data_IF_147173144177
#
_entry.id   IF_147173144177
#
_cell.length_a   1.000
_cell.length_b   1.000
_cell.length_c   1.000
_cell.angle_alpha   90.00
_cell.angle_beta   90.00
_cell.angle_gamma   90.00
#
_symmetry.space_group_name_H-M   'P 1'
#
loop_
_entity.id
_entity.type
_entity.pdbx_description
1 polymer ?
#
# COMPACT_ATOMS: atom_id res chain seq x y z
N UNK A 1 6.49 -3.08 -19.81
CA UNK A 1 5.42 -3.87 -19.87
C UNK A 1 4.54 -3.55 -21.58
N UNK A 2 5.24 -2.85 -22.11
CA UNK A 2 4.84 -2.68 -24.22
C UNK A 2 3.93 -1.46 -23.65
N UNK A 3 3.53 -1.30 -23.05
CA UNK A 3 2.20 0.06 -23.34
C UNK A 3 3.15 1.03 -23.83
N UNK A 4 2.99 1.99 -25.10
CA UNK A 4 3.33 3.02 -25.51
C UNK A 4 2.76 4.37 -25.15
N UNK A 5 1.76 4.29 -24.84
CA UNK A 5 1.01 5.65 -24.26
C UNK A 5 0.73 5.38 -22.62
N UNK A 6 1.54 5.57 -22.01
CA UNK A 6 1.50 6.36 -20.79
C UNK A 6 1.18 7.24 -20.47
N UNK A 7 -0.06 7.51 -19.54
CA UNK A 7 -0.24 9.26 -19.15
C UNK A 7 -0.06 9.20 -17.85
N UNK A 8 0.94 9.70 -16.87
CA UNK A 8 0.77 10.30 -15.80
C UNK A 8 0.46 11.93 -15.44
N UNK A 9 0.07 12.55 -14.37
CA UNK A 9 0.20 13.66 -14.26
C UNK A 9 0.60 13.88 -12.96
N UNK A 10 0.85 14.95 -12.44
CA UNK A 10 2.24 15.54 -11.49
C UNK A 10 0.60 15.97 -10.82
N UNK A 11 1.00 16.24 -9.08
CA UNK A 11 -0.44 16.96 -8.40
C UNK A 11 -0.16 18.32 -8.85
N UNK A 12 0.87 18.76 -9.20
CA UNK A 12 0.65 20.47 -9.44
C UNK A 12 -0.10 20.60 -10.87
N UNK A 13 -0.09 20.34 -11.33
CA UNK A 13 -0.75 20.32 -13.04
C UNK A 13 -2.33 19.33 -12.41
N UNK A 14 -2.68 18.63 -12.18
CA UNK A 14 -3.96 18.63 -11.74
C UNK A 14 -4.29 17.90 -10.31
N UNK A 15 -4.80 18.98 -9.50
CA UNK A 15 -5.85 18.51 -8.26
C UNK A 15 -6.84 17.72 -8.37
N UNK A 16 -6.38 16.54 -7.95
CA UNK A 16 -7.84 15.52 -8.19
C UNK A 16 -8.73 15.64 -7.32
N UNK A 17 -8.62 17.09 -6.37
CA UNK A 17 -9.63 17.43 -5.32
C UNK A 17 -10.63 18.00 -6.27
N UNK A 18 -10.04 18.86 -6.98
CA UNK A 18 -11.01 19.57 -7.94
C UNK A 18 -11.92 18.69 -9.33
N UNK A 19 -12.87 18.11 -8.81
CA UNK A 19 -13.55 17.86 -9.65
C UNK A 19 -13.99 18.41 -11.44
N UNK A 20 -14.38 19.44 -11.71
CA UNK A 20 -14.43 19.39 -12.75
C UNK A 20 -13.63 19.60 -13.68
N UNK A 21 -11.67 19.85 -12.61
CA UNK A 21 -10.28 19.60 -13.60
C UNK A 21 -9.73 17.98 -13.73
N UNK A 22 -11.15 17.11 -13.13
CA UNK A 22 -10.59 15.64 -13.02
C UNK A 22 -11.27 15.33 -14.36
N UNK A 23 -12.68 15.27 -14.48
CA UNK A 23 -13.74 15.43 -15.36
C UNK A 23 -13.02 15.74 -16.80
N UNK A 24 -12.91 17.12 -16.72
CA UNK A 24 -12.20 17.64 -18.41
C UNK A 24 -11.06 16.93 -18.80
N UNK A 25 -10.14 16.32 -17.38
CA UNK A 25 -8.98 15.95 -18.36
C UNK A 25 -9.32 13.87 -18.86
N UNK A 26 -10.07 13.59 -17.93
CA UNK A 26 -10.43 12.17 -18.74
C UNK A 26 -11.29 12.18 -19.72
N UNK A 27 -11.75 12.97 -19.91
CA UNK A 27 -13.18 13.40 -21.32
C UNK A 27 -11.47 13.75 -22.39
N UNK A 28 -10.89 14.40 -22.32
CA UNK A 28 -10.48 15.11 -23.04
C UNK A 28 -9.33 13.75 -23.59
N UNK A 29 -8.49 12.77 -22.28
CA UNK A 29 -7.55 11.75 -22.62
C UNK A 29 -8.35 10.55 -23.60
N UNK A 30 -9.82 10.15 -22.84
CA UNK A 30 -9.89 9.13 -23.06
C UNK A 30 -9.91 8.00 -22.94
N UNK A 31 -9.25 7.42 -21.47
CA UNK A 31 -8.07 6.66 -21.70
C UNK A 31 -8.81 4.90 -21.58
N UNK A 32 -7.93 4.10 -22.49
CA UNK A 32 -8.65 2.95 -22.40
C UNK A 32 -8.03 1.96 -21.25
N UNK A 33 -7.78 2.29 -20.26
CA UNK A 33 -7.20 2.02 -18.93
C UNK A 33 -7.18 2.93 -17.95
N UNK A 34 -7.71 3.06 -16.76
CA UNK A 34 -7.32 3.69 -15.82
C UNK A 34 -6.78 2.92 -14.24
N UNK A 35 -5.38 3.21 -13.87
CA UNK A 35 -5.06 2.44 -12.73
C UNK A 35 -5.14 3.98 -11.53
N UNK A 36 -5.87 3.81 -10.60
CA UNK A 36 -5.89 4.75 -9.50
C UNK A 36 -4.75 4.03 -8.16
N UNK A 37 -3.62 4.73 -8.22
CA UNK A 37 -2.78 4.91 -7.20
C UNK A 37 -2.90 6.04 -6.64
N UNK A 38 -3.52 7.02 -7.13
CA UNK A 38 -3.36 8.30 -6.02
C UNK A 38 -4.15 8.26 -4.89
N UNK A 39 -3.76 8.42 -3.48
CA UNK A 39 -4.45 8.84 -2.00
C UNK A 39 -3.60 9.46 -1.35
N UNK A 40 -4.24 10.37 0.00
CA UNK A 40 -3.75 10.86 0.70
C UNK A 40 -3.14 9.67 2.23
N UNK A 41 -2.04 9.37 1.83
CA UNK A 41 -1.20 8.09 2.69
C UNK A 41 -0.54 9.24 4.05
N UNK A 42 -0.49 8.10 4.96
CA UNK A 42 0.89 8.16 6.11
C UNK A 42 0.94 7.46 7.02
N UNK A 43 2.04 7.44 8.23
CA UNK A 43 2.04 6.67 8.85
C UNK A 43 0.75 6.85 9.82
N UNK A 44 0.95 5.82 11.31
CA UNK A 44 -0.05 5.71 12.23
C UNK A 44 -0.37 7.18 12.68
N UNK A 45 0.98 7.52 13.04
CA UNK A 45 0.68 9.18 13.80
C UNK A 45 -0.08 9.99 12.74
N UNK A 46 0.51 10.05 11.70
CA UNK A 46 -0.57 11.31 10.64
C UNK A 46 -2.32 10.96 10.47
N UNK A 47 -2.50 9.45 10.43
CA UNK A 47 -4.00 8.99 10.15
C UNK A 47 -4.40 9.53 11.06
N UNK A 48 -3.93 9.33 12.65
CA UNK A 48 -4.73 9.45 13.62
C UNK A 48 -4.54 11.04 13.92
N UNK A 49 -4.14 12.03 13.66
CA UNK A 49 -3.86 13.68 14.12
C UNK A 49 -5.05 14.35 12.96
N UNK A 50 -4.91 13.50 11.24
CA UNK A 50 -5.06 14.06 10.44
C UNK A 50 -6.96 13.73 10.02
N UNK A 51 -7.51 13.31 10.96
CA UNK A 51 -8.20 12.04 10.64
C UNK A 51 -9.67 12.21 9.60
N UNK A 52 -9.91 14.20 9.89
CA UNK A 52 -10.81 14.31 9.07
C UNK A 52 -10.28 14.66 7.27
N UNK A 53 -9.43 15.32 7.36
CA UNK A 53 -8.39 15.26 6.10
C UNK A 53 -8.28 13.83 5.49
N UNK A 54 -7.98 12.87 5.98
CA UNK A 54 -7.98 11.70 5.63
C UNK A 54 -8.91 10.87 4.72
N UNK A 55 -9.96 11.33 5.66
CA UNK A 55 -11.58 10.81 5.28
C UNK A 55 -12.07 11.13 4.11
N UNK A 56 -11.58 12.95 4.31
CA UNK A 56 -12.46 13.74 3.08
C UNK A 56 -11.59 13.29 1.44
N UNK A 57 -10.23 13.85 1.79
CA UNK A 57 -9.17 13.87 0.69
C UNK A 57 -9.79 12.92 -0.11
N UNK A 58 -9.24 11.65 0.76
CA UNK A 58 -9.38 10.24 0.15
C UNK A 58 -10.84 10.21 -0.42
N UNK A 59 -11.79 10.50 -0.17
CA UNK A 59 -13.11 10.30 -0.64
C UNK A 59 -13.27 11.06 -2.19
N UNK A 60 -12.93 12.28 -1.86
CA UNK A 60 -13.16 13.42 -3.07
C UNK A 60 -11.91 12.64 -4.40
N UNK A 61 -11.48 12.66 -3.79
CA UNK A 61 -10.01 11.69 -5.02
C UNK A 61 -10.93 10.87 -6.12
N UNK A 62 -11.10 9.84 -5.06
CA UNK A 62 -11.62 8.48 -5.53
C UNK A 62 -12.46 7.96 -6.39
N UNK A 63 -13.88 9.19 -5.34
CA UNK A 63 -15.25 9.21 -6.36
C UNK A 63 -15.02 10.32 -7.70
N UNK A 64 -13.72 11.36 -7.96
CA UNK A 64 -13.67 11.79 -8.38
C UNK A 64 -13.17 11.32 -10.36
N UNK A 65 -12.13 10.35 -9.56
CA UNK A 65 -11.42 9.45 -10.48
C UNK A 65 -12.30 8.13 -10.95
N UNK A 66 -13.03 7.44 -10.26
CA UNK A 66 -14.15 6.45 -10.47
C UNK A 66 -15.19 6.67 -10.86
N UNK A 67 -16.36 8.12 -11.19
CA UNK A 67 -16.67 8.58 -11.57
C UNK A 67 -16.56 9.23 -13.08
N UNK A 68 -15.40 10.19 -12.85
CA UNK A 68 -14.88 10.52 -14.42
C UNK A 68 -14.51 9.43 -15.34
N UNK A 69 -14.20 8.69 -14.82
CA UNK A 69 -13.53 7.30 -15.38
C UNK A 69 -14.98 6.58 -16.33
N UNK A 70 -16.48 6.52 -15.71
CA UNK A 70 -17.14 5.86 -15.99
C UNK A 70 -17.78 7.20 -17.51
N UNK A 71 -17.46 8.22 -16.70
CA UNK A 71 -18.31 9.39 -17.63
C UNK A 71 -17.46 9.76 -18.90
N UNK A 72 -16.10 8.79 -18.89
CA UNK A 72 -15.29 8.72 -20.08
C UNK A 72 -15.21 7.97 -21.09
N UNK A 73 -15.95 7.15 -20.72
CA UNK A 73 -16.57 5.62 -21.02
C UNK A 73 -15.79 4.82 -20.56
N UNK A 74 -14.94 4.84 -19.41
CA UNK A 74 -13.52 3.82 -19.49
C UNK A 74 -14.23 2.44 -18.96
N UNK A 75 -13.82 1.13 -19.80
CA UNK A 75 -14.59 0.40 -19.06
C UNK A 75 -13.86 -0.67 -17.96
N UNK A 76 -12.52 -0.47 -18.37
CA UNK A 76 -11.45 -0.78 -17.23
C UNK A 76 -10.82 -0.60 -16.61
N UNK A 77 -10.79 -0.63 -14.95
CA UNK A 77 -9.87 0.65 -14.04
C UNK A 77 -9.76 -0.51 -12.71
N UNK A 78 -8.34 -0.11 -12.65
CA UNK A 78 -7.44 -0.61 -11.13
C UNK A 78 -7.85 0.12 -10.36
N UNK A 79 -8.19 -0.04 -9.24
CA UNK A 79 -8.72 0.63 -8.02
C UNK A 79 -7.81 -0.01 -6.96
N UNK A 80 -6.65 0.45 -6.64
CA UNK A 80 -5.71 0.21 -5.26
C UNK A 80 -6.18 0.57 -4.15
N UNK A 81 -6.79 -0.68 -3.78
CA UNK A 81 -7.30 -0.68 -1.75
C UNK A 81 -6.28 -0.23 -1.02
N UNK A 82 -6.22 -1.35 -0.02
CA UNK A 82 -4.90 -1.87 1.16
C UNK A 82 -5.71 -2.90 2.15
N UNK A 83 -4.47 -3.74 2.22
CA UNK A 83 -5.04 -4.53 3.74
C UNK A 83 -5.34 -3.71 4.83
N UNK A 84 -5.26 -2.72 5.11
CA UNK A 84 -5.76 -1.87 6.21
C UNK A 84 -7.81 -1.56 6.30
N UNK A 85 -8.24 -2.40 5.23
CA UNK A 85 -9.75 -2.12 5.26
C UNK A 85 -9.98 -2.86 5.86
N UNK A 86 -9.39 -4.20 6.28
CA UNK A 86 -10.02 -5.39 6.53
C UNK A 86 -10.23 -4.83 8.73
N UNK A 87 -10.81 -5.53 8.75
CA UNK A 87 -11.74 -5.72 10.16
C UNK A 87 -9.90 -6.04 11.19
N UNK A 88 -10.28 -5.37 12.42
CA UNK A 88 -8.58 -5.64 13.51
C UNK A 88 -8.47 -7.18 13.71
N UNK A 89 -9.40 -7.42 14.25
CA UNK A 89 -9.58 -8.50 14.91
C UNK A 89 -10.22 -9.97 14.05
N UNK A 90 -9.70 -9.94 12.78
CA UNK A 90 -10.25 -11.04 11.75
C UNK A 90 -9.09 -11.97 11.53
N UNK A 91 -9.41 -13.14 11.62
CA UNK A 91 -8.94 -14.13 10.94
C UNK A 91 -7.57 -14.21 10.08
N UNK A 92 -6.41 -15.10 10.43
CA UNK A 92 -5.54 -14.90 9.47
C UNK A 92 -4.96 -16.47 8.97
N UNK A 93 -5.00 -16.07 7.33
CA UNK A 93 -4.77 -14.90 6.91
C UNK A 93 -6.42 -14.55 6.39
N UNK A 94 -6.04 -13.50 5.93
CA UNK A 94 -7.16 -12.56 5.97
C UNK A 94 -7.69 -12.71 4.53
N UNK A 95 -8.75 -13.22 4.26
CA UNK A 95 -10.06 -13.39 3.06
C UNK A 95 -10.80 -12.23 2.61
N UNK A 96 -10.69 -12.37 1.22
CA UNK A 96 -11.20 -10.76 0.55
C UNK A 96 -13.20 -10.89 1.27
N UNK A 97 -13.85 -11.79 1.86
CA UNK A 97 -15.21 -11.86 2.13
C UNK A 97 -15.02 -11.40 3.62
N UNK A 98 -14.26 -11.13 4.36
CA UNK A 98 -13.76 -10.64 5.71
C UNK A 98 -14.38 -9.02 5.75
N UNK A 99 -14.01 -8.10 4.37
CA UNK A 99 -14.62 -6.90 4.22
C UNK A 99 -15.98 -5.99 5.51
N UNK A 100 -15.91 -5.26 5.83
CA UNK A 100 -16.98 -5.13 6.71
C UNK A 100 -17.69 -5.98 7.90
N UNK A 101 -16.90 -7.21 8.30
CA UNK A 101 -17.90 -8.20 9.11
C UNK A 101 -17.37 -7.90 10.32
N UNK A 102 -16.12 -6.86 10.75
CA UNK A 102 -16.52 -6.43 12.36
C UNK A 102 -15.58 -4.86 12.40
N UNK A 103 -15.40 -4.06 13.41
CA UNK A 103 -14.74 -3.29 13.59
C UNK A 103 -13.16 -2.50 12.99
N UNK A 104 -13.00 -1.23 12.27
CA UNK A 104 -11.85 -1.53 12.12
C UNK A 104 -10.88 -0.98 12.80
N UNK A 105 -9.53 -0.72 12.38
CA UNK A 105 -8.24 -0.36 13.69
C UNK A 105 -8.73 1.41 13.38
N UNK A 106 -8.38 1.46 14.82
CA UNK A 106 -9.30 3.36 15.35
C UNK A 106 -8.48 4.16 14.38
N UNK A 107 -7.02 4.15 14.47
CA UNK A 107 -6.20 5.13 13.89
C UNK A 107 -6.07 5.55 12.73
N UNK A 108 -6.41 4.20 12.10
CA UNK A 108 -6.74 3.89 9.96
C UNK A 108 -7.97 4.27 10.36
N UNK A 109 -8.84 4.16 10.97
CA UNK A 109 -10.22 4.04 10.34
C UNK A 109 -10.83 5.32 9.04
N UNK A 110 -10.40 6.39 8.98
CA UNK A 110 -10.76 7.37 8.29
C UNK A 110 -10.59 7.05 7.13
N UNK A 111 -9.06 6.18 6.94
CA UNK A 111 -8.29 6.15 5.55
C UNK A 111 -9.32 4.63 5.01
N UNK A 112 -9.78 3.72 6.01
CA UNK A 112 -10.05 2.54 5.82
C UNK A 112 -11.24 2.79 4.98
N UNK A 113 -12.07 3.44 5.99
CA UNK A 113 -13.61 3.74 5.07
C UNK A 113 -13.48 4.19 4.23
N UNK A 114 -12.88 5.32 3.73
CA UNK A 114 -12.62 6.10 2.30
C UNK A 114 -12.14 4.80 1.60
N UNK A 115 -11.34 3.51 1.55
CA UNK A 115 -10.48 2.93 0.77
C UNK A 115 -12.10 1.94 0.26
N UNK A 116 -13.02 1.55 1.59
CA UNK A 116 -14.16 0.71 1.20
C UNK A 116 -14.88 1.51 0.46
N UNK A 117 -15.11 3.21 1.22
CA UNK A 117 -16.55 3.16 -0.01
C UNK A 117 -15.90 3.40 -1.74
N UNK A 118 -14.50 3.35 -2.15
CA UNK A 118 -14.24 3.11 -3.68
C UNK A 118 -14.28 2.01 -3.88
N UNK A 119 -14.19 0.75 -3.06
CA UNK A 119 -14.16 -0.89 -3.25
C UNK A 119 -15.54 -0.86 -3.51
N UNK A 120 -16.32 -0.62 -2.81
CA UNK A 120 -18.33 -0.39 -2.92
C UNK A 120 -18.73 0.20 -4.01
N UNK A 121 -17.99 1.24 -4.51
CA UNK A 121 -18.20 2.48 -5.43
C UNK A 121 -17.76 1.57 -6.87
N UNK A 122 -16.49 0.86 -6.90
CA UNK A 122 -16.16 0.01 -8.24
C UNK A 122 -16.92 -1.31 -8.38
N UNK A 123 -17.64 -1.88 -6.93
CA UNK A 123 -18.76 -3.06 -7.14
C UNK A 123 -19.90 -2.64 -7.66
N UNK A 124 -20.79 -1.22 -7.11
CA UNK A 124 -21.76 -1.20 -7.74
C UNK A 124 -21.78 -0.35 -9.41
N UNK A 125 -20.53 0.05 -9.87
CA UNK A 125 -20.22 0.44 -11.31
C UNK A 125 -20.02 -0.55 -11.78
N UNK A 126 -19.76 -2.14 -11.58
CA UNK A 126 -19.88 -3.13 -12.38
C UNK A 126 -20.85 -3.92 -12.52
N UNK A 127 -22.03 -3.79 -11.25
CA UNK A 127 -23.35 -4.19 -11.43
C UNK A 127 -24.17 -3.28 -12.34
N UNK A 128 -24.36 -1.71 -12.04
CA UNK A 128 -25.25 -1.32 -12.58
C UNK A 128 -24.94 -0.77 -14.09
N UNK A 129 -23.34 -0.31 -13.98
CA UNK A 129 -23.21 0.39 -15.70
C UNK A 129 -22.77 -1.33 -16.24
N UNK A 130 -22.12 -2.38 -16.08
CA UNK A 130 -21.41 -3.15 -16.48
C UNK A 130 -20.10 -3.20 -16.98
N UNK A 131 -19.71 -2.24 -15.87
CA UNK A 131 -18.21 -1.86 -15.97
C UNK A 131 -16.98 -3.39 -15.58
N UNK A 132 -15.91 -2.97 -15.86
CA UNK A 132 -15.12 -4.20 -15.81
C UNK A 132 -13.59 -3.73 -14.48
N UNK A 133 -14.32 -3.30 -13.36
CA UNK A 133 -13.56 -2.29 -12.68
C UNK A 133 -12.95 -3.41 -11.47
N UNK A 134 -11.87 -3.23 -10.71
CA UNK A 134 -11.18 -4.47 -9.97
C UNK A 134 -10.20 -3.51 -8.72
N UNK A 135 -10.88 -3.84 -7.64
CA UNK A 135 -10.01 -3.44 -6.46
C UNK A 135 -9.07 -4.30 -5.63
N UNK A 136 -7.57 -4.32 -6.47
CA UNK A 136 -6.47 -4.84 -5.34
C UNK A 136 -6.25 -4.13 -3.79
N UNK A 137 -6.49 -5.09 -3.46
CA UNK A 137 -5.78 -4.91 -1.68
C UNK A 137 -4.17 -5.37 -1.76
N UNK A 138 -3.19 -4.52 -1.83
CA UNK A 138 -1.81 -4.91 -1.51
C UNK A 138 -1.67 -5.42 -0.04
N UNK A 139 -0.53 -5.82 0.40
CA UNK A 139 0.07 -6.07 1.42
C UNK A 139 0.96 -4.72 1.16
N UNK A 140 2.31 -4.55 2.68
CA UNK A 140 2.50 -3.69 2.81
C UNK A 140 3.39 -3.59 1.67
N UNK A 141 3.83 -2.16 1.30
CA UNK A 141 4.37 -2.16 -0.13
C UNK A 141 5.98 -1.76 0.69
N UNK A 142 7.26 -2.01 -0.87
CA UNK A 142 8.52 -1.59 -0.36
C UNK A 142 9.19 -1.25 -1.81
N UNK A 143 9.79 -0.75 -2.37
CA UNK A 143 10.74 -0.47 -2.85
C UNK A 143 11.66 1.38 -3.42
N UNK A 144 11.89 1.59 -4.43
CA UNK A 144 12.32 2.34 -4.75
C UNK A 144 11.42 3.75 -4.98
N UNK A 145 11.57 4.87 -4.73
CA UNK A 145 10.77 5.82 -4.60
C UNK A 145 9.77 5.69 -3.33
N UNK A 146 9.79 5.22 -2.38
CA UNK A 146 9.69 5.24 -1.25
C UNK A 146 9.08 6.54 -0.40
N UNK A 147 8.35 6.81 0.46
CA UNK A 147 8.17 8.04 1.55
C UNK A 147 9.71 7.52 2.56
N UNK A 148 10.68 7.90 2.85
CA UNK A 148 11.53 8.43 3.96
C UNK A 148 11.51 9.34 4.59
N UNK A 149 10.17 10.35 4.81
CA UNK A 149 10.22 11.33 5.77
C UNK A 149 9.96 10.64 6.93
N UNK A 150 10.50 11.44 7.95
CA UNK A 150 10.58 11.30 9.34
C UNK A 150 8.84 10.94 10.13
N UNK A 151 8.01 11.33 10.02
CA UNK A 151 6.68 12.10 10.47
C UNK A 151 5.62 11.04 9.49
N UNK A 152 5.89 10.93 8.30
CA UNK A 152 4.71 10.19 7.26
C UNK A 152 5.04 9.03 6.97
N UNK A 153 6.48 8.40 7.00
CA UNK A 153 6.66 7.02 6.64
C UNK A 153 5.95 5.87 7.52
N UNK A 154 6.01 5.08 6.13
CA UNK A 154 5.82 3.31 6.71
C UNK A 154 6.75 2.64 7.54
N UNK A 155 6.67 1.88 8.18
CA UNK A 155 7.66 1.03 9.23
C UNK A 155 8.89 1.06 8.28
N UNK A 156 8.81 0.41 6.81
CA UNK A 156 10.03 -0.38 6.18
C UNK A 156 10.97 0.69 5.85
N UNK A 157 10.78 1.91 5.27
CA UNK A 157 11.22 2.91 4.77
C UNK A 157 12.08 3.64 6.31
N UNK A 158 11.42 3.76 7.15
CA UNK A 158 11.82 4.70 8.52
C UNK A 158 12.71 3.46 9.38
N UNK A 159 12.78 2.17 9.37
CA UNK A 159 13.77 1.17 9.97
C UNK A 159 14.98 1.55 8.36
N UNK A 160 14.97 1.79 7.32
CA UNK A 160 16.15 1.74 6.39
C UNK A 160 17.05 3.59 7.17
N UNK A 161 15.71 4.17 6.69
CA UNK A 161 16.04 5.47 7.62
C UNK A 161 17.50 5.45 8.73
N UNK A 162 16.41 5.40 9.62
CA UNK A 162 17.13 5.20 10.91
C UNK A 162 18.31 4.33 10.75
N UNK A 163 18.25 2.88 10.45
CA UNK A 163 19.86 2.16 10.52
C UNK A 163 21.06 2.77 9.43
N UNK A 164 20.46 3.83 8.42
CA UNK A 164 21.24 4.28 7.59
C UNK A 164 21.95 6.00 8.31
N UNK A 165 20.93 6.25 9.11
CA UNK A 165 21.50 7.53 10.22
C UNK A 165 22.30 6.91 11.22
N UNK A 166 22.48 5.60 11.76
CA UNK A 166 23.21 5.08 12.72
C UNK A 166 24.61 4.84 11.90
N UNK A 167 24.68 4.18 10.98
CA UNK A 167 26.30 4.18 10.42
C UNK A 167 27.08 5.11 10.35
N UNK A 168 26.36 6.55 10.04
CA UNK A 168 27.05 8.03 9.71
C UNK A 168 27.36 8.62 10.89
N UNK A 169 26.76 8.36 11.79
CA UNK A 169 26.57 8.64 13.55
C UNK A 169 27.34 7.79 14.13
N UNK A 170 28.79 7.85 14.33
CA UNK A 170 30.20 7.04 15.28
C UNK A 170 29.53 7.27 16.90
N UNK A 171 28.61 8.01 17.29
CA UNK A 171 28.78 8.65 18.66
C UNK A 171 27.18 7.77 19.14
N UNK A 172 26.02 7.83 17.99
CA UNK A 172 24.67 6.86 18.43
C UNK A 172 24.50 5.80 18.28
N UNK A 173 24.47 4.61 19.11
CA UNK A 173 23.74 3.62 19.13
C UNK A 173 22.91 2.84 19.56
N UNK A 174 21.66 3.93 19.31
CA UNK A 174 20.44 4.06 19.89
C UNK A 174 19.73 3.59 18.92
N UNK A 175 18.83 2.58 18.73
CA UNK A 175 17.70 2.59 17.36
C UNK A 175 16.25 2.09 18.20
N UNK A 176 15.23 3.37 17.93
CA UNK A 176 13.90 3.16 18.79
C UNK A 176 13.15 2.79 17.87
N UNK A 177 12.92 1.34 18.20
CA UNK A 177 11.55 0.50 17.47
C UNK A 177 10.78 0.55 18.58
N UNK A 178 9.20 1.08 17.57
CA UNK A 178 8.00 0.43 18.42
C UNK A 178 7.60 -0.91 18.57
N UNK A 179 7.02 -1.03 19.88
CA UNK A 179 6.75 -1.85 20.34
C UNK A 179 7.21 -3.22 20.67
N UNK A 180 7.05 -4.40 21.39
CA UNK A 180 7.73 -5.35 20.88
C UNK A 180 9.31 -5.95 20.03
N UNK A 181 8.58 -5.98 19.16
CA UNK A 181 9.15 -6.03 17.64
C UNK A 181 8.53 -7.95 17.12
N UNK A 182 7.50 -8.18 18.03
CA UNK A 182 7.17 -9.39 17.97
C UNK A 182 6.30 -9.11 16.31
N UNK A 183 5.06 -8.13 16.33
CA UNK A 183 4.20 -7.55 15.34
C UNK A 183 5.10 -8.44 13.93
N UNK A 184 4.25 -9.23 13.24
CA UNK A 184 4.32 -10.29 11.88
C UNK A 184 3.80 -8.95 11.39
N UNK A 185 4.54 -8.32 9.60
CA UNK A 185 3.86 -8.20 8.96
C UNK A 185 3.92 -8.95 7.22
N UNK A 186 3.48 -8.89 6.42
CA UNK A 186 3.50 -8.99 5.33
C UNK A 186 3.55 -8.00 4.39
N UNK A 187 5.12 -8.20 3.72
CA UNK A 187 5.94 -6.96 2.79
C UNK A 187 5.38 -7.47 1.25
N UNK A 188 5.43 -7.01 0.31
CA UNK A 188 5.09 -6.82 -1.14
C UNK A 188 6.19 -5.85 -1.82
N UNK A 189 7.02 -6.66 -2.85
CA UNK A 189 7.61 -5.28 -3.68
C UNK A 189 7.02 -4.93 -4.36
N UNK A 190 7.14 -3.36 -5.08
CA UNK A 190 6.32 -2.65 -5.35
C UNK A 190 6.31 -2.83 -7.24
N UNK A 191 7.14 -3.32 -7.35
CA UNK A 191 7.33 -4.05 -8.87
C UNK A 191 6.40 -5.37 -9.39
N UNK A 192 6.12 -5.85 -7.89
CA UNK A 192 4.97 -7.28 -7.79
C UNK A 192 3.68 -6.84 -7.75
N UNK A 193 3.73 -6.03 -7.35
CA UNK A 193 2.00 -4.82 -7.69
C UNK A 193 1.84 -4.18 -8.84
N UNK A 194 3.00 -3.92 -9.58
CA UNK A 194 2.95 -3.57 -11.16
C UNK A 194 2.68 -4.55 -11.97
N UNK A 195 3.45 -5.74 -11.20
CA UNK A 195 2.72 -7.06 -12.34
C UNK A 195 1.74 -6.94 -12.30
N UNK A 196 1.05 -7.56 -10.83
CA UNK A 196 -0.16 -7.43 -9.60
C UNK A 196 -1.40 -6.50 -11.08
N UNK A 197 -1.14 -5.02 -11.15
CA UNK A 197 -2.24 -4.02 -11.84
C UNK A 197 -2.28 -4.65 -13.35
N UNK A 198 -0.83 -5.10 -14.04
CA UNK A 198 -0.97 -5.46 -15.26
C UNK A 198 -1.62 -6.70 -15.64
N UNK A 199 -1.32 -7.89 -14.68
CA UNK A 199 -2.10 -8.85 -15.65
C UNK A 199 -3.49 -8.89 -15.03
N UNK A 200 -3.67 -7.85 -13.93
CA UNK A 200 -5.74 -7.88 -13.57
C UNK A 200 -6.07 -7.39 -14.39
N UNK A 201 -5.28 -6.42 -15.04
CA UNK A 201 -6.19 -5.21 -16.14
C UNK A 201 -6.49 -5.92 -17.11
N UNK A 202 -6.07 -6.80 -17.50
CA UNK A 202 -5.70 -7.88 -18.50
C UNK A 202 -7.20 -8.86 -18.75
N UNK A 203 -7.37 -9.61 -17.09
CA UNK A 203 -7.13 -10.79 -16.92
C UNK A 203 -9.24 -10.74 -17.03
N UNK A 204 -9.91 -11.24 -17.48
CA UNK A 204 -11.31 -11.56 -17.51
C UNK A 204 -11.81 -12.61 -16.03
N UNK A 205 -12.31 -11.70 -15.32
CA UNK A 205 -12.86 -12.66 -14.35
C UNK A 205 -13.97 -11.75 -13.27
N UNK A 206 -15.16 -12.22 -12.56
CA UNK A 206 -16.23 -11.75 -11.97
C UNK A 206 -15.64 -11.14 -10.60
N UNK A 207 -14.23 -11.85 -9.79
CA UNK A 207 -13.66 -10.90 -8.96
C UNK A 207 -13.74 -9.96 -9.28
N UNK A 208 -14.13 -8.51 -8.20
CA UNK A 208 -14.04 -7.16 -8.39
C UNK A 208 -12.86 -6.85 -7.49
N UNK A 209 -12.79 -8.09 -6.05
CA UNK A 209 -11.87 -7.86 -4.95
C UNK A 209 -10.95 -8.95 -4.80
N UNK A 210 -9.78 -8.06 -4.88
CA UNK A 210 -8.61 -9.30 -4.93
C UNK A 210 -7.67 -8.83 -4.07
N UNK A 211 -6.65 -9.77 -3.08
CA UNK A 211 -5.80 -9.45 -2.39
C UNK A 211 -4.71 -10.10 -2.97
N UNK A 212 -3.57 -9.23 -2.68
CA UNK A 212 -2.15 -8.91 -3.51
C UNK A 212 -1.27 -8.91 -2.74
N UNK A 213 -0.76 -10.05 -2.17
CA UNK A 213 0.34 -10.43 -1.11
C UNK A 213 1.17 -11.53 -1.33
N UNK A 214 2.48 -11.88 -0.34
CA UNK A 214 3.32 -12.63 -0.59
C UNK A 214 2.60 -13.79 -0.01
N UNK A 215 1.78 -13.96 1.06
CA UNK A 215 1.37 -14.72 1.69
C UNK A 215 2.38 -15.44 2.74
N UNK A 216 3.44 -14.71 2.75
CA UNK A 216 4.70 -14.76 3.99
C UNK A 216 4.56 -13.45 4.89
N UNK A 217 4.32 -13.86 6.14
CA UNK A 217 4.65 -12.88 7.02
C UNK A 217 6.04 -12.76 7.86
N UNK A 218 6.87 -11.81 8.10
CA UNK A 218 8.03 -11.41 8.62
C UNK A 218 7.74 -10.77 9.81
N UNK A 219 8.74 -11.12 10.92
CA UNK A 219 8.55 -10.25 12.38
C UNK A 219 9.47 -9.16 11.68
N UNK A 220 8.98 -7.60 12.05
CA UNK A 220 9.68 -6.82 12.28
C UNK A 220 11.38 -6.79 12.76
N UNK A 221 11.60 -7.37 13.62
CA UNK A 221 13.00 -7.60 14.64
C UNK A 221 13.75 -7.91 13.78
N UNK A 222 12.98 -9.10 12.69
CA UNK A 222 13.90 -9.99 11.47
C UNK A 222 14.44 -9.23 10.45
N UNK A 223 13.17 -8.73 10.21
CA UNK A 223 13.29 -7.04 8.68
C UNK A 223 14.71 -6.53 9.27
N UNK A 224 14.41 -5.63 10.70
CA UNK A 224 16.04 -4.85 11.13
C UNK A 224 16.77 -5.73 10.89
N UNK A 225 17.15 -6.71 11.82
CA UNK A 225 18.47 -7.44 11.68
C UNK A 225 19.21 -7.66 10.34
N UNK A 226 17.90 -7.89 8.99
CA UNK A 226 18.46 -7.86 7.46
C UNK A 226 18.58 -6.75 7.06
N UNK A 227 17.85 -5.30 7.61
CA UNK A 227 18.77 -3.73 6.95
C UNK A 227 19.73 -3.69 7.69
N UNK A 228 20.16 -4.09 8.68
CA UNK A 228 21.17 -3.80 9.83
C UNK A 228 22.43 -4.38 9.19
N UNK A 229 22.58 -5.58 8.70
CA UNK A 229 23.67 -6.08 7.89
C UNK A 229 24.12 -6.00 6.33
N UNK A 230 22.62 -5.23 5.59
CA UNK A 230 22.68 -4.69 4.19
C UNK A 230 23.07 -3.55 3.92
N UNK A 231 22.58 -2.37 5.34
CA UNK A 231 23.56 -1.41 5.23
C UNK A 231 25.06 -0.88 6.07
N UNK A 232 25.30 -2.67 6.67
CA UNK A 232 26.79 -3.12 6.60
C UNK A 232 27.18 -1.62 8.58
N UNK A 233 26.20 -2.29 9.32
CA UNK A 233 26.62 -1.29 10.82
C UNK A 233 27.08 -2.19 11.58
N UNK A 234 28.58 -2.04 11.70
CA UNK A 234 29.22 -3.09 12.54
C UNK A 234 29.07 -2.75 13.93
N UNK A 235 28.69 -1.89 14.21
CA UNK A 235 28.88 -1.33 15.84
C UNK A 235 27.11 -2.14 16.35
N UNK A 236 27.51 -2.34 17.87
CA UNK A 236 26.50 -2.98 18.83
C UNK A 236 25.06 -1.46 18.87
N UNK A 237 24.45 -2.00 18.47
CA UNK A 237 22.86 -2.19 18.24
C UNK A 237 22.30 -1.69 19.19
N UNK A 238 22.11 -0.50 20.28
CA UNK A 238 21.09 -0.57 21.47
C UNK A 238 19.72 -0.62 21.13
N UNK A 239 18.77 -1.57 20.60
CA UNK A 239 17.32 -1.44 20.49
C UNK A 239 16.11 -0.66 21.87
N UNK A 240 16.09 0.40 21.61
CA UNK A 240 15.40 1.42 22.92
C UNK A 240 13.63 0.53 22.21
N UNK A 241 12.89 0.13 23.31
CA UNK A 241 11.35 0.09 22.89
C UNK A 241 10.41 0.99 23.40
N UNK A 242 10.03 1.50 22.76
CA UNK A 242 8.95 2.72 22.87
C UNK A 242 7.68 2.39 22.45
N UNK A 243 6.46 2.53 23.27
CA UNK A 243 5.45 2.40 23.28
C UNK A 243 4.90 3.67 22.32
N UNK A 244 5.06 4.51 21.45
CA UNK A 244 4.67 5.40 20.54
C UNK A 244 3.21 5.30 20.03
N UNK A 245 2.43 4.05 19.70
CA UNK A 245 1.63 4.15 19.53
C UNK A 245 -0.08 4.02 20.52
N UNK A 246 -0.78 5.06 20.26
CA UNK A 246 -2.22 5.24 21.42
C UNK A 246 -2.74 3.65 21.51
N UNK A 247 -3.04 3.61 23.07
CA UNK A 247 -3.68 2.53 23.74
C UNK A 247 -4.63 1.80 22.73
N UNK A 248 -4.42 0.03 22.47
CA UNK A 248 -5.50 -0.31 21.52
C UNK A 248 -5.54 -0.13 20.33
N UNK A 249 -4.16 0.40 19.51
CA UNK A 249 -3.67 0.38 18.05
C UNK A 249 -3.39 -0.31 17.33
N UNK A 250 -2.93 -1.42 18.17
CA UNK A 250 -1.88 -2.83 18.00
C UNK A 250 -2.35 -3.77 16.79
N UNK A 251 -2.11 -3.83 15.75
CA UNK A 251 -2.54 -5.07 15.11
C UNK A 251 -1.59 -6.50 14.84
N UNK A 252 -1.48 -7.22 15.87
CA UNK A 252 -0.45 -8.10 16.18
C UNK A 252 -0.33 -8.92 14.31
N UNK A 253 -0.74 -8.81 14.18
CA UNK A 253 -0.62 -10.02 12.19
C UNK A 253 -1.78 -9.08 11.30
N UNK A 254 -0.99 -8.93 10.19
CA UNK A 254 -1.50 -8.41 8.75
C UNK A 254 -0.92 -9.36 7.71
N UNK A 255 -1.18 -9.94 7.24
CA UNK A 255 -1.29 -11.37 6.27
C UNK A 255 -2.88 -11.81 5.49
N UNK A 256 -2.85 -11.18 4.23
CA UNK A 256 -3.69 -11.37 3.35
C UNK A 256 -3.73 -13.34 3.08
N UNK A 257 -5.02 -13.34 3.03
CA UNK A 257 -5.11 -14.89 2.07
C UNK A 257 -4.95 -14.71 0.07
N UNK A 258 -3.89 -14.91 0.02
CA UNK A 258 -3.62 -14.49 -1.64
C UNK A 258 -4.44 -15.90 -2.53
N UNK A 259 -4.95 -16.95 -2.10
CA UNK A 259 -5.59 -18.06 -2.43
C UNK A 259 -6.46 -17.83 -3.67
N UNK A 260 -7.39 -16.48 -3.37
CA UNK A 260 -8.18 -15.96 -4.93
C UNK A 260 -6.94 -15.78 -6.16
N UNK A 261 -5.83 -15.03 -6.20
CA UNK A 261 -5.07 -14.57 -6.65
C UNK A 261 -3.99 -15.66 -7.52
N UNK A 262 -3.81 -17.12 -7.18
CA UNK A 262 -2.62 -17.80 -6.72
C UNK A 262 -3.80 -19.17 -7.64
N UNK A 263 -4.93 -19.21 -6.89
CA UNK A 263 -5.45 -20.44 -7.64
C UNK A 263 -6.53 -20.35 -8.55
N UNK A 264 -7.60 -19.55 -7.92
CA UNK A 264 -8.46 -19.25 -9.09
C UNK A 264 -7.97 -18.00 -10.16
N UNK A 265 -7.36 -17.04 -10.21
CA UNK A 265 -7.00 -16.32 -11.14
C UNK A 265 -5.31 -16.46 -11.80
N UNK A 266 -4.70 -17.68 -10.73
CA UNK A 266 -3.17 -17.97 -11.66
C UNK A 266 -2.44 -16.57 -11.53
N UNK A 267 -2.34 -15.91 -10.55
CA UNK A 267 -1.60 -14.73 -10.20
C UNK A 267 -0.70 -15.25 -9.15
N UNK A 268 1.04 -14.85 -8.92
CA UNK A 268 1.46 -14.97 -7.81
C UNK A 268 2.84 -14.18 -8.02
N UNK A 269 3.61 -13.21 -6.96
CA UNK A 269 4.81 -12.44 -7.09
C UNK A 269 5.36 -13.24 -7.51
N UNK A 270 6.57 -12.64 -7.98
CA UNK A 270 7.93 -13.44 -8.54
C UNK A 270 8.43 -13.34 -7.63
N UNK A 271 8.66 -12.41 -6.72
CA UNK A 271 9.38 -12.09 -5.36
C UNK A 271 8.87 -12.65 -4.12
N UNK A 272 9.31 -13.70 -3.92
CA UNK A 272 8.20 -14.57 -2.87
C UNK A 272 9.29 -15.40 -1.97
N UNK A 273 10.14 -15.45 -2.54
CA UNK A 273 11.31 -16.38 -1.69
C UNK A 273 12.05 -15.63 -0.94
N UNK A 274 12.35 -15.94 0.37
CA UNK A 274 13.09 -15.36 1.49
C UNK A 274 14.57 -14.18 0.72
N UNK A 275 15.30 -15.40 -0.29
CA UNK A 275 16.23 -14.71 -1.36
C UNK A 275 15.90 -13.47 -1.62
N UNK A 276 14.94 -13.47 -2.75
CA UNK A 276 14.49 -12.17 -3.64
C UNK A 276 14.43 -11.31 -2.42
N UNK A 277 13.43 -11.07 -1.40
CA UNK A 277 12.89 -10.21 -0.43
C UNK A 277 14.38 -9.63 -0.32
N UNK A 278 15.40 -10.07 0.22
CA UNK A 278 16.98 -9.97 0.55
C UNK A 278 17.41 -9.28 -0.87
N UNK A 279 17.45 -9.33 -2.02
CA UNK A 279 17.49 -8.84 -3.31
C UNK A 279 16.83 -7.56 -3.28
N UNK A 280 15.66 -7.51 -2.98
CA UNK A 280 14.57 -6.77 -3.51
C UNK A 280 15.22 -5.42 -2.53
N UNK A 281 14.90 -5.54 -1.27
CA UNK A 281 15.46 -4.98 -0.21
C UNK A 281 16.72 -4.01 -0.14
N UNK A 282 17.90 -4.93 -0.39
CA UNK A 282 18.97 -4.49 -1.17
C UNK A 282 19.08 -3.49 -2.10
N UNK A 283 18.12 -3.30 -3.17
CA UNK A 283 18.00 -2.70 -4.19
C UNK A 283 16.94 -1.73 -3.77
N UNK A 284 16.29 -1.64 -2.86
CA UNK A 284 15.71 -0.44 -2.19
C UNK A 284 16.47 0.34 -1.18
N UNK A 285 17.40 -0.67 -0.45
CA UNK A 285 18.57 0.45 0.36
C UNK A 285 19.37 1.01 -0.67
N UNK A 286 19.89 0.37 -1.61
CA UNK A 286 20.96 0.58 -2.77
C UNK A 286 20.11 2.05 -3.46
N UNK A 287 18.82 1.92 -4.18
CA UNK A 287 18.24 3.56 -4.32
C UNK A 287 17.99 4.77 -3.16
N UNK A 288 17.59 4.10 -2.51
CA UNK A 288 17.61 5.23 -0.43
C UNK A 288 18.99 5.93 -0.25
N UNK A 289 20.32 5.10 -0.52
CA UNK A 289 21.38 5.96 -0.54
C UNK A 289 21.66 7.09 -1.76
N UNK A 290 21.95 6.44 -3.12
CA UNK A 290 21.54 7.34 -4.13
C UNK A 290 20.74 8.32 -4.46
N UNK A 291 19.63 8.87 -3.35
CA UNK A 291 18.53 9.82 -3.59
C UNK A 291 18.50 10.69 -2.17
N UNK A 292 19.00 10.49 -1.64
CA UNK A 292 19.75 11.44 -0.20
C UNK A 292 20.99 11.81 -0.06
#
# INVERSE_FOLDING_TARGET
KGFKKVVTIDKKKLNLLNQNRVFKFLKKIKPKFVFIAAAKVGGILTNNSLRGQFIYENLVIQNNLIHGSYLAGVKDLIFLGSNCVYPKNCHQPIKEEYLLNNYLEYTNEPYAIAKIAGIKMCENYNIQYKTRYKCLMPANLFGPNDNYDPLTSHFLPAIIRKTASLKNNKKNNKLVMWGNGITKREVLYVDDLGDACVYFMNKKTKHSVINIGSGKETNIKEVLQIVINLIGVKKKILIEKRRLRPKKSEVDRLCACNKKARLLLKWKPKRHSKTEFIKSLKKTIDWFKNYQ
#
